data_IF_062814104868
#
_entry.id   IF_062814104868
#
_cell.length_a   1.000
_cell.length_b   1.000
_cell.length_c   1.000
_cell.angle_alpha   90.00
_cell.angle_beta   90.00
_cell.angle_gamma   90.00
#
_symmetry.space_group_name_H-M   'P 1'
#
loop_
_entity.id
_entity.type
_entity.pdbx_description
1 polymer ?
#
# COMPACT_ATOMS: atom_id res chain seq x y z
N UNK A 1 4.20 -11.78 6.34
CA UNK A 1 3.79 -10.37 5.50
C UNK A 1 4.58 -9.57 5.28
N UNK A 2 4.97 -9.48 3.44
CA UNK A 2 5.73 -8.48 3.02
C UNK A 2 5.16 -7.48 2.76
N UNK A 3 5.83 -5.93 3.66
CA UNK A 3 5.28 -4.60 3.24
C UNK A 3 6.16 -3.51 2.69
N UNK A 4 5.63 -3.17 1.25
CA UNK A 4 5.79 -2.31 0.37
C UNK A 4 5.31 -1.09 0.50
N UNK A 5 6.17 0.40 0.48
CA UNK A 5 5.27 1.42 0.74
C UNK A 5 5.96 1.73 -0.75
N UNK A 6 4.55 2.62 -1.56
CA UNK A 6 5.24 2.49 -2.83
C UNK A 6 4.56 4.08 -3.40
N UNK A 7 5.64 4.91 -3.33
CA UNK A 7 5.13 6.24 -4.23
C UNK A 7 4.92 6.39 -5.81
N UNK A 8 3.87 6.87 -5.69
CA UNK A 8 3.70 7.22 -7.26
C UNK A 8 3.47 9.26 -7.41
N UNK A 9 4.05 8.90 -8.90
CA UNK A 9 4.15 10.45 -9.37
C UNK A 9 2.99 10.04 -10.54
N UNK A 10 1.68 11.00 -10.28
CA UNK A 10 0.99 10.44 -11.42
C UNK A 10 0.83 12.50 -12.15
N UNK A 11 -0.33 12.08 -13.35
CA UNK A 11 -0.71 13.13 -14.14
C UNK A 11 -1.44 13.87 -13.28
N UNK A 12 -1.06 14.81 -13.24
CA UNK A 12 -2.21 15.75 -12.56
C UNK A 12 -3.63 15.92 -12.91
N UNK A 13 -3.42 15.75 -13.93
CA UNK A 13 -4.97 15.95 -14.28
C UNK A 13 -5.89 14.44 -14.01
N UNK A 14 -5.37 13.11 -13.41
CA UNK A 14 -5.50 12.14 -13.26
C UNK A 14 -5.56 11.55 -11.75
N UNK A 15 -4.87 12.74 -11.24
CA UNK A 15 -4.36 11.74 -9.30
C UNK A 15 -5.67 10.83 -9.20
N UNK A 16 -7.20 11.11 -9.12
CA UNK A 16 -8.04 10.60 -8.35
C UNK A 16 -8.49 9.47 -9.28
N UNK A 17 -8.26 9.37 -10.44
CA UNK A 17 -8.49 7.97 -11.25
C UNK A 17 -7.32 7.36 -11.06
N UNK A 18 -6.32 7.51 -10.96
CA UNK A 18 -5.02 6.59 -10.68
C UNK A 18 -5.09 6.12 -9.28
N UNK A 19 -5.78 6.90 -8.41
CA UNK A 19 -5.98 6.39 -6.77
C UNK A 19 -6.85 5.41 -6.81
N UNK A 20 -8.04 6.01 -7.37
CA UNK A 20 -9.47 4.57 -7.27
C UNK A 20 -8.68 3.60 -8.13
N UNK A 21 -7.88 3.43 -8.96
CA UNK A 21 -7.96 2.45 -9.67
C UNK A 21 -6.59 1.33 -9.19
N UNK A 22 -5.47 2.43 -8.02
CA UNK A 22 -4.66 1.14 -7.53
C UNK A 22 -5.32 0.98 -6.41
N UNK A 23 -6.18 2.13 -5.43
CA UNK A 23 -7.35 1.27 -4.26
C UNK A 23 -7.85 -0.08 -4.42
N UNK A 24 -8.59 -0.08 -5.90
CA UNK A 24 -8.91 -1.60 -6.09
C UNK A 24 -7.75 -2.76 -6.34
N UNK A 25 -6.63 -2.79 -6.27
CA UNK A 25 -5.82 -3.51 -6.89
C UNK A 25 -5.72 -4.89 -5.58
N UNK A 26 -6.01 -5.74 -5.61
CA UNK A 26 -5.56 -6.62 -4.77
C UNK A 26 -4.09 -6.75 -4.30
N UNK A 27 -3.89 -6.73 -2.99
CA UNK A 27 -3.18 -6.47 -2.06
C UNK A 27 -2.49 -5.03 -1.93
N UNK A 28 -3.19 -4.14 -2.34
CA UNK A 28 -3.17 -2.74 -1.93
C UNK A 28 -4.20 -2.35 -0.64
N UNK A 29 -3.82 -2.56 0.50
CA UNK A 29 -4.58 -1.98 1.70
C UNK A 29 -5.05 -0.39 1.75
N UNK A 30 -4.37 0.64 1.19
CA UNK A 30 -4.42 2.07 1.36
C UNK A 30 -3.63 3.04 0.47
N UNK A 31 -4.16 3.80 0.15
CA UNK A 31 -3.72 4.78 -0.71
C UNK A 31 -3.72 6.06 -0.19
N UNK A 32 -2.91 6.90 -0.56
CA UNK A 32 -3.41 8.03 0.11
C UNK A 32 -2.84 8.97 -0.77
N UNK A 33 -3.31 11.06 -1.18
CA UNK A 33 -3.13 11.59 -1.29
C UNK A 33 -1.89 12.10 -1.00
N UNK A 34 -0.94 12.79 -0.82
CA UNK A 34 0.41 13.30 0.40
C UNK A 34 0.92 14.24 -0.69
N UNK A 35 1.44 15.91 0.45
CA UNK A 35 2.10 16.81 -0.17
C UNK A 35 4.07 15.87 -0.50
N UNK A 36 4.56 16.64 -1.19
CA UNK A 36 6.12 16.28 -1.51
C UNK A 36 6.23 16.11 -3.00
N UNK A 37 7.08 15.28 -3.26
CA UNK A 37 7.39 15.23 -4.76
C UNK A 37 6.80 14.08 -5.38
N UNK A 38 5.67 13.57 -4.52
CA UNK A 38 5.24 12.38 -5.14
C UNK A 38 3.53 13.01 -4.82
N UNK A 39 2.84 12.62 -5.40
CA UNK A 39 1.14 13.03 -5.50
C UNK A 39 0.80 11.90 -4.75
N UNK A 40 1.21 10.49 -4.90
CA UNK A 40 0.17 9.12 -3.85
C UNK A 40 1.17 8.78 -3.43
N UNK A 41 0.90 7.72 -2.43
CA UNK A 41 1.70 6.62 -1.55
C UNK A 41 0.45 5.77 -1.09
N UNK A 42 1.08 4.24 -2.48
CA UNK A 42 -0.07 2.95 -1.76
C UNK A 42 0.89 2.12 -0.98
N UNK A 43 -0.26 1.83 -0.12
CA UNK A 43 0.25 0.09 1.17
C UNK A 43 0.64 -0.89 0.30
N UNK A 44 1.40 -1.63 0.07
CA UNK A 44 1.22 -2.87 -0.31
C UNK A 44 1.62 -3.81 0.44
N UNK A 45 0.55 -4.93 0.86
CA UNK A 45 0.97 -6.06 1.57
C UNK A 45 0.61 -7.55 0.85
N UNK A 46 1.61 -8.43 1.22
CA UNK A 46 1.34 -9.68 0.25
C UNK A 46 2.26 -10.42 1.13
N UNK A 47 1.86 -11.90 0.41
CA UNK A 47 2.53 -13.21 1.63
C UNK A 47 4.17 -13.25 1.44
N UNK A 48 4.19 -13.20 0.28
CA UNK A 48 5.67 -13.37 -0.33
C UNK A 48 6.06 -12.33 -1.14
N UNK A 49 7.75 -12.33 -1.48
CA UNK A 49 8.27 -11.04 -1.93
C UNK A 49 8.19 -11.16 -3.20
N UNK A 50 7.88 -12.24 -3.80
CA UNK A 50 7.58 -12.39 -5.13
C UNK A 50 6.81 -12.14 -6.02
N UNK A 51 5.82 -11.84 -5.05
CA UNK A 51 4.10 -11.28 -5.35
C UNK A 51 4.57 -9.74 -5.46
N UNK A 52 5.38 -9.19 -5.19
CA UNK A 52 5.21 -7.74 -5.34
C UNK A 52 5.68 -7.11 -7.07
N UNK A 53 6.36 -8.14 -7.33
CA UNK A 53 6.57 -7.87 -9.16
C UNK A 53 5.38 -7.82 -9.78
N UNK A 54 4.60 -8.95 -9.20
CA UNK A 54 3.05 -9.13 -10.26
C UNK A 54 2.26 -8.06 -9.90
N UNK A 55 2.21 -7.16 -8.43
CA UNK A 55 1.62 -5.60 -8.23
C UNK A 55 1.94 -4.40 -8.63
N UNK A 56 3.42 -4.26 -8.74
CA UNK A 56 4.00 -3.05 -8.14
C UNK A 56 4.19 -3.44 -10.13
N UNK A 57 5.27 -3.69 -10.59
CA UNK A 57 5.47 -3.72 -11.92
C UNK A 57 5.02 -4.36 -12.98
N UNK A 58 3.21 -5.09 -12.30
CA UNK A 58 3.01 -5.70 -12.86
C UNK A 58 1.52 -5.30 -12.88
N UNK A 59 0.92 -4.12 -12.30
CA UNK A 59 -0.23 -3.94 -12.12
C UNK A 59 -0.35 -2.36 -11.75
N UNK A 60 0.42 -1.89 -11.10
CA UNK A 60 0.55 -0.27 -10.36
C UNK A 60 0.61 0.36 -11.39
N UNK A 61 2.52 0.26 -11.80
CA UNK A 61 3.16 1.09 -13.19
C UNK A 61 2.51 0.98 -13.94
N UNK A 62 1.57 0.04 -14.38
CA UNK A 62 0.29 -0.19 -15.85
C UNK A 62 -1.00 0.94 -15.65
N UNK A 63 -1.08 1.33 -14.56
CA UNK A 63 -1.85 2.11 -14.48
C UNK A 63 -2.31 3.24 -15.09
N UNK A 64 -2.61 4.04 -16.01
CA UNK A 64 -2.88 4.63 -17.22
C UNK A 64 -2.76 6.35 -16.17
N UNK A 65 -1.74 7.03 -16.97
CA UNK A 65 -1.54 8.48 -15.74
C UNK A 65 -0.16 8.16 -14.46
N UNK A 66 0.34 7.09 -14.67
CA UNK A 66 1.40 7.25 -13.69
C UNK A 66 2.22 7.65 -14.43
N UNK A 67 3.13 8.20 -13.79
CA UNK A 67 4.29 8.82 -14.79
C UNK A 67 5.70 8.35 -14.18
N UNK A 68 5.96 7.83 -12.84
CA UNK A 68 6.81 7.13 -12.23
C UNK A 68 6.56 6.18 -10.70
N UNK A 69 6.96 5.51 -10.51
CA UNK A 69 6.86 5.19 -8.94
C UNK A 69 8.24 4.44 -7.97
N UNK A 70 8.48 4.98 -6.79
CA UNK A 70 9.51 4.20 -5.67
C UNK A 70 8.73 3.49 -5.29
N UNK A 71 9.49 2.26 -4.68
CA UNK A 71 9.16 1.76 -4.01
C UNK A 71 10.01 1.17 -2.91
N UNK A 72 9.85 1.11 -1.46
CA UNK A 72 10.82 1.16 -0.21
C UNK A 72 9.91 -0.22 0.28
N UNK A 73 10.49 -1.08 0.60
CA UNK A 73 10.16 -2.92 0.99
C UNK A 73 10.66 -2.44 2.81
N UNK A 74 9.18 -2.80 3.48
CA UNK A 74 9.70 -2.44 4.90
C UNK A 74 10.20 -3.97 5.28
N UNK A 75 11.24 -3.60 6.09
CA UNK A 75 12.03 -4.53 7.41
C UNK A 75 12.06 -4.90 8.15
N UNK A 76 11.09 -4.08 8.66
CA UNK A 76 10.79 -4.42 10.00
C UNK A 76 9.38 -2.92 9.62
N UNK A 77 8.06 -3.71 10.83
CA UNK A 77 7.08 -3.16 10.69
C UNK A 77 7.33 -2.59 12.44
N UNK A 78 6.79 -1.36 13.09
CA UNK A 78 6.59 -1.40 13.94
C UNK A 78 5.00 -0.88 14.12
N UNK A 79 4.19 -1.39 14.93
CA UNK A 79 2.62 -0.73 14.63
C UNK A 79 2.17 -1.09 15.73
N UNK A 80 1.49 -0.41 16.81
CA UNK A 80 0.68 -0.08 17.81
C UNK A 80 -0.86 -0.91 17.37
N UNK A 81 -1.14 -0.57 16.40
CA UNK A 81 -2.61 -0.95 15.88
C UNK A 81 -2.47 -2.78 15.91
N UNK A 82 -1.61 -2.96 15.49
CA UNK A 82 -1.14 -4.39 15.43
C UNK A 82 -1.14 -5.14 16.61
N UNK A 83 -0.61 -4.76 17.54
CA UNK A 83 -0.36 -5.31 19.02
C UNK A 83 -2.18 -5.49 19.63
N UNK A 84 -2.70 -3.77 19.06
CA UNK A 84 -4.78 -4.08 20.05
C UNK A 84 -5.27 -5.00 19.31
N UNK A 85 -5.25 -5.63 17.94
CA UNK A 85 -5.85 -6.51 17.12
C UNK A 85 -5.80 -8.00 17.94
N UNK A 86 -4.16 -8.25 18.53
CA UNK A 86 -3.59 -9.11 19.05
C UNK A 86 -3.93 -9.73 20.36
N UNK A 87 -4.70 -8.51 20.80
CA UNK A 87 -5.08 -8.43 22.38
C UNK A 87 -6.57 -8.39 22.44
N UNK A 88 -7.21 -8.04 21.37
CA UNK A 88 -8.55 -8.54 21.06
C UNK A 88 -8.99 -9.57 20.76
N UNK A 89 -8.13 -10.38 20.54
CA UNK A 89 -8.46 -11.92 20.21
C UNK A 89 -7.93 -12.81 21.18
N UNK A 90 -7.69 -12.28 22.57
CA UNK A 90 -7.49 -13.62 23.74
C UNK A 90 -8.20 -13.09 24.96
N UNK A 91 -9.27 -12.49 25.68
CA UNK A 91 -9.59 -12.86 27.36
C UNK A 91 -10.72 -13.33 27.26
N UNK A 92 -11.65 -14.44 27.26
CA UNK A 92 -13.00 -14.68 27.64
C UNK A 92 -13.13 -13.41 28.66
N UNK A 93 -14.29 -12.76 29.16
CA UNK A 93 -14.71 -12.12 29.70
C UNK A 93 -14.95 -12.70 31.52
N UNK A 94 -14.32 -12.34 32.34
CA UNK A 94 -13.80 -12.76 33.78
C UNK A 94 -14.85 -12.28 34.42
N UNK A 95 -16.21 -12.62 34.69
CA UNK A 95 -17.26 -12.54 35.65
C UNK A 95 -18.25 -11.07 35.51
#
# INVERSE_FOLDING_TARGET
>A
MVTAIVFVKADVARIHEVAETIAALDGVSEVYSITGDHDLMAMVRVRRNEELNDIIPGRINKVPGILGTETHIAFRTYSQHDLEQAFALGLPDAD
#
